data_IF_207761960401
#
_entry.id   IF_207761960401
#
_cell.length_a   1.000
_cell.length_b   1.000
_cell.length_c   1.000
_cell.angle_alpha   90.00
_cell.angle_beta   90.00
_cell.angle_gamma   90.00
#
_symmetry.space_group_name_H-M   'P 1'
#
loop_
_entity.id
_entity.type
_entity.pdbx_description
1 polymer ?
#
# COMPACT_ATOMS: atom_id res chain seq x y z
N UNK A 1 -5.42 -20.31 -26.23
CA UNK A 1 -4.61 -19.75 -25.87
C UNK A 1 -5.09 -18.30 -25.22
N UNK A 2 -5.14 -17.95 -23.75
CA UNK A 2 -6.13 -16.86 -23.96
C UNK A 2 -5.63 -15.19 -23.67
N UNK A 3 -6.46 -14.30 -24.64
CA UNK A 3 -5.79 -13.37 -24.88
C UNK A 3 -5.32 -12.71 -23.57
N UNK A 4 -4.16 -12.34 -23.08
CA UNK A 4 -4.07 -11.38 -21.99
C UNK A 4 -4.13 -10.30 -22.32
N UNK A 5 -5.80 -9.64 -22.01
CA UNK A 5 -6.07 -8.51 -22.55
C UNK A 5 -5.09 -7.50 -21.66
N UNK A 6 -4.22 -6.63 -22.50
CA UNK A 6 -3.53 -5.46 -21.80
C UNK A 6 -4.25 -4.64 -21.20
N UNK A 7 -4.14 -4.75 -19.89
CA UNK A 7 -5.22 -3.97 -18.77
C UNK A 7 -3.87 -2.63 -18.96
N UNK A 8 -4.18 -1.60 -19.63
CA UNK A 8 -3.51 -0.52 -19.32
C UNK A 8 -3.75 0.58 -18.24
N UNK A 9 -3.07 0.64 -17.33
CA UNK A 9 -3.73 1.49 -15.78
C UNK A 9 -3.60 2.89 -16.67
N UNK A 10 -4.84 3.24 -15.62
CA UNK A 10 -5.51 5.16 -16.24
C UNK A 10 -4.46 5.91 -15.09
N UNK A 11 -3.91 6.93 -14.88
CA UNK A 11 -3.74 7.68 -14.34
C UNK A 11 -3.72 7.75 -12.73
N UNK A 12 -4.48 6.93 -12.11
CA UNK A 12 -4.87 6.58 -10.68
C UNK A 12 -4.67 5.42 -10.47
N UNK A 13 -3.86 4.37 -11.34
CA UNK A 13 -3.21 3.42 -10.84
C UNK A 13 -2.04 3.27 -10.75
N UNK A 14 -1.78 2.19 -10.10
CA UNK A 14 0.12 2.00 -9.54
C UNK A 14 0.40 0.56 -9.37
N UNK A 15 1.76 -0.12 -9.68
CA UNK A 15 2.00 -0.74 -8.24
C UNK A 15 2.63 -0.49 -6.94
N UNK A 16 2.30 -1.90 -5.91
CA UNK A 16 2.88 -1.63 -4.99
C UNK A 16 3.93 -2.94 -4.64
N UNK A 17 4.78 -3.05 -4.19
CA UNK A 17 4.99 -4.39 -3.25
C UNK A 17 5.27 -4.70 -1.87
N UNK A 18 4.79 -5.42 -1.37
CA UNK A 18 5.03 -5.94 -0.18
C UNK A 18 5.59 -7.16 0.46
N UNK A 19 6.41 -7.33 1.41
CA UNK A 19 6.88 -8.60 1.92
C UNK A 19 5.61 -9.87 2.57
N UNK A 20 6.12 -11.03 2.92
CA UNK A 20 5.25 -12.08 3.37
C UNK A 20 4.51 -11.65 4.91
N UNK A 21 5.22 -10.86 5.30
CA UNK A 21 4.86 -10.39 6.92
C UNK A 21 3.64 -8.77 6.59
N UNK A 22 3.37 -8.23 5.10
CA UNK A 22 3.20 -7.32 5.36
C UNK A 22 3.56 -6.06 5.17
N UNK A 23 4.86 -5.97 5.55
CA UNK A 23 5.84 -4.46 5.29
C UNK A 23 5.40 -3.93 3.82
N UNK A 24 5.63 -2.97 3.68
CA UNK A 24 5.56 -2.05 2.30
C UNK A 24 7.13 -2.29 1.84
N UNK A 25 7.68 -2.56 0.82
CA UNK A 25 8.74 -2.52 -0.56
C UNK A 25 8.46 -1.14 -0.54
N UNK A 26 7.12 -0.87 -1.62
CA UNK A 26 7.27 0.25 -2.26
C UNK A 26 6.02 0.51 -2.30
N UNK A 27 5.44 2.06 -1.97
CA UNK A 27 4.28 2.43 -2.43
C UNK A 27 4.19 3.84 -2.76
N UNK A 28 3.27 4.70 -3.58
CA UNK A 28 3.37 5.52 -3.89
C UNK A 28 3.25 6.70 -2.51
N UNK A 29 2.56 6.57 -1.48
CA UNK A 29 2.51 7.24 -0.19
C UNK A 29 3.60 6.85 0.80
N UNK A 30 4.27 5.75 0.46
CA UNK A 30 5.70 5.63 1.28
C UNK A 30 6.44 6.41 1.30
N UNK A 31 6.45 7.11 2.77
CA UNK A 31 7.69 8.38 2.91
C UNK A 31 8.43 8.07 3.66
N UNK A 32 9.60 7.13 3.83
CA UNK A 32 10.76 7.00 4.51
C UNK A 32 11.86 8.19 4.72
N UNK A 33 11.50 9.21 3.65
CA UNK A 33 11.87 11.07 5.11
C UNK A 33 11.04 11.86 5.33
N UNK A 34 11.46 12.42 6.22
CA UNK A 34 11.08 14.03 6.87
C UNK A 34 11.89 15.15 6.26
N UNK A 35 11.27 16.00 6.56
CA UNK A 35 12.17 17.40 6.28
C UNK A 35 12.37 17.70 7.61
N UNK A 36 13.66 17.71 8.82
CA UNK A 36 13.60 18.39 9.66
C UNK A 36 13.26 19.57 10.15
N UNK A 37 12.95 20.15 10.80
CA UNK A 37 12.64 22.20 10.78
C UNK A 37 13.72 22.04 11.41
N UNK A 38 14.31 23.13 11.15
CA UNK A 38 15.25 23.97 11.73
C UNK A 38 16.83 23.27 11.52
N UNK A 39 17.28 22.65 10.29
CA UNK A 39 18.34 22.03 9.77
C UNK A 39 18.86 23.70 8.69
N UNK A 40 18.99 25.10 9.86
CA UNK A 40 20.08 25.47 8.79
C UNK A 40 19.43 26.01 7.44
N UNK A 41 20.19 26.41 6.67
CA UNK A 41 19.57 27.45 5.26
C UNK A 41 19.62 26.04 4.22
N UNK A 42 20.08 24.54 4.51
CA UNK A 42 20.09 23.54 4.06
C UNK A 42 19.04 22.89 4.49
N UNK A 43 17.70 22.55 3.88
CA UNK A 43 16.61 21.47 4.39
C UNK A 43 16.98 19.66 4.49
N UNK A 44 17.56 19.27 5.43
CA UNK A 44 18.06 18.32 5.20
C UNK A 44 16.72 17.19 5.14
N UNK A 45 16.92 16.45 4.19
CA UNK A 45 15.85 14.92 4.50
C UNK A 45 16.51 14.27 5.26
N UNK A 46 15.88 14.05 6.65
CA UNK A 46 16.27 12.79 7.57
C UNK A 46 15.03 11.57 7.68
N UNK A 47 16.03 10.40 7.39
CA UNK A 47 14.98 8.97 7.37
C UNK A 47 14.31 9.07 8.44
N UNK A 48 13.12 8.39 8.31
CA UNK A 48 12.32 7.72 9.66
C UNK A 48 13.14 6.92 10.68
N UNK A 49 12.52 6.85 11.84
CA UNK A 49 12.75 6.24 12.36
C UNK A 49 11.90 4.70 11.83
N UNK A 50 11.93 3.66 12.38
CA UNK A 50 11.67 2.32 11.51
C UNK A 50 10.58 2.51 10.48
N UNK A 51 10.98 2.92 9.06
CA UNK A 51 10.89 3.47 7.90
C UNK A 51 10.08 1.91 7.24
N UNK A 52 11.51 0.85 7.72
CA UNK A 52 11.33 -0.57 7.35
C UNK A 52 10.38 -1.23 7.66
N UNK A 53 9.76 -0.78 8.46
CA UNK A 53 8.24 -1.39 9.48
C UNK A 53 7.37 -0.93 9.04
N UNK A 54 6.84 -0.07 8.11
CA UNK A 54 5.27 0.54 7.34
C UNK A 54 4.52 -0.72 6.95
N UNK A 55 3.41 -1.14 7.48
CA UNK A 55 2.31 -2.25 6.87
C UNK A 55 1.46 -1.06 5.72
N UNK A 56 0.90 -2.36 5.34
CA UNK A 56 0.18 -1.68 4.22
C UNK A 56 -1.46 -1.20 4.96
N UNK A 57 -1.86 -1.16 6.14
CA UNK A 57 -3.21 -1.02 6.32
C UNK A 57 -2.39 0.76 6.46
N UNK A 58 -1.56 1.06 7.09
CA UNK A 58 -0.76 2.58 7.19
C UNK A 58 -0.54 3.30 6.29
N UNK A 59 -0.57 2.74 5.08
CA UNK A 59 -0.40 3.82 3.14
C UNK A 59 -1.90 3.15 3.07
N UNK A 60 -2.55 2.14 2.84
CA UNK A 60 -3.89 2.05 2.41
C UNK A 60 -5.41 1.79 3.66
N UNK A 61 -6.09 2.73 3.72
CA UNK A 61 -6.67 3.16 4.60
C UNK A 61 -8.23 3.10 4.19
N UNK A 62 -8.96 1.65 4.95
CA UNK A 62 -10.03 0.85 4.26
C UNK A 62 -11.32 2.15 5.27
N UNK A 63 -12.27 2.01 4.22
CA UNK A 63 -13.36 3.21 4.81
C UNK A 63 -14.11 2.08 5.24
N UNK A 64 -13.76 1.81 6.84
CA UNK A 64 -15.13 0.63 7.96
C UNK A 64 -14.96 1.62 8.82
N UNK A 65 -16.33 2.38 9.39
CA UNK A 65 -17.07 2.76 10.37
C UNK A 65 -17.15 1.70 11.30
N UNK A 66 -16.16 1.07 11.51
CA UNK A 66 -16.29 -0.29 12.59
C UNK A 66 -14.49 -0.98 13.07
N UNK A 67 -14.02 -0.66 14.48
CA UNK A 67 -13.71 -1.07 15.00
C UNK A 67 -12.87 -2.01 14.48
N UNK A 68 -11.71 -2.28 13.02
CA UNK A 68 -10.51 -2.80 12.96
C UNK A 68 -9.62 -1.98 12.49
N UNK A 69 -8.94 -1.28 13.42
CA UNK A 69 -7.85 0.26 13.20
C UNK A 69 -6.79 -0.78 12.66
N UNK A 70 -6.43 -2.09 12.95
CA UNK A 70 -4.85 -2.60 12.57
C UNK A 70 -5.10 -3.96 12.33
N UNK A 71 -5.93 -4.91 12.35
CA UNK A 71 -5.23 -6.31 12.33
C UNK A 71 -6.68 -7.10 11.46
N UNK A 72 -7.90 -6.71 11.31
CA UNK A 72 -8.87 -7.57 10.09
C UNK A 72 -8.74 -6.34 8.86
N UNK A 73 -7.58 -5.88 8.75
CA UNK A 73 -7.60 -5.10 7.43
C UNK A 73 -7.76 -5.76 6.29
N UNK A 74 -8.78 -5.61 5.00
CA UNK A 74 -9.06 -6.95 4.05
C UNK A 74 -8.03 -7.20 3.35
N UNK A 75 -7.55 -5.97 2.76
CA UNK A 75 -6.36 -6.41 1.98
C UNK A 75 -5.51 -6.73 3.13
N UNK A 76 -4.60 -6.63 4.03
CA UNK A 76 -3.50 -7.45 4.45
C UNK A 76 -4.04 -8.47 5.00
N UNK A 77 -5.19 -9.23 5.20
CA UNK A 77 -5.52 -10.97 5.28
C UNK A 77 -5.78 -11.46 4.21
N UNK A 78 -6.11 -10.67 3.17
CA UNK A 78 -5.96 -11.36 1.68
C UNK A 78 -4.43 -11.50 1.13
N UNK A 79 -3.98 -10.46 1.46
CA UNK A 79 -2.53 -10.40 0.92
C UNK A 79 -1.44 -11.64 1.45
N UNK A 80 -1.62 -11.51 3.07
CA UNK A 80 -1.01 -12.75 3.62
C UNK A 80 -1.33 -14.06 3.33
N UNK A 81 -2.75 -14.55 3.02
CA UNK A 81 -3.19 -15.25 3.00
C UNK A 81 -3.57 -15.78 1.43
N UNK A 82 -3.81 -15.14 0.46
CA UNK A 82 -3.71 -15.00 -0.75
C UNK A 82 -2.68 -15.72 -1.88
N UNK A 83 -2.44 -17.38 -2.04
CA UNK A 83 -1.40 -17.67 -3.14
C UNK A 83 -1.57 -16.78 -4.47
N UNK A 84 -0.46 -17.17 -5.37
CA UNK A 84 -0.38 -16.48 -6.70
C UNK A 84 -1.89 -17.18 -7.34
N UNK A 85 -3.01 -16.29 -7.59
CA UNK A 85 -4.41 -16.92 -8.43
C UNK A 85 -5.44 -16.43 -7.78
N UNK A 86 -5.34 -16.21 -6.00
CA UNK A 86 -6.22 -16.04 -5.75
C UNK A 86 -7.56 -15.12 -6.57
N UNK A 87 -8.43 -14.98 -5.38
CA UNK A 87 -9.62 -13.62 -6.14
C UNK A 87 -9.27 -12.35 -5.94
N UNK A 88 -10.01 -11.56 -7.41
CA UNK A 88 -9.35 -10.45 -7.43
C UNK A 88 -10.51 -9.24 -5.90
N UNK A 89 -10.01 -8.77 -5.45
CA UNK A 89 -10.26 -7.87 -4.70
C UNK A 89 -11.35 -6.25 -5.42
N UNK A 90 -12.37 -6.77 -5.82
CA UNK A 90 -12.94 -5.76 -6.44
C UNK A 90 -13.89 -4.92 -5.13
N UNK A 91 -14.05 -3.51 -5.71
CA UNK A 91 -14.69 -2.67 -4.97
C UNK A 91 -14.50 -2.11 -3.39
N UNK A 92 -13.16 -2.62 -3.35
CA UNK A 92 -12.70 -2.15 -1.66
C UNK A 92 -12.78 -0.23 -1.48
N UNK A 93 -13.61 -0.20 -1.00
CA UNK A 93 -13.14 1.73 -0.40
C UNK A 93 -12.10 1.93 0.49
N UNK A 94 -11.83 2.68 0.14
CA UNK A 94 -10.36 3.66 0.62
C UNK A 94 -10.29 4.38 0.91
N UNK A 95 -9.63 5.25 2.36
CA UNK A 95 -9.80 6.66 1.87
C UNK A 95 -8.40 7.24 1.26
N UNK A 96 -8.85 8.25 0.42
CA UNK A 96 -7.05 8.58 0.14
C UNK A 96 -7.36 10.37 0.42
N UNK A 97 -5.68 10.87 0.76
CA UNK A 97 -5.72 11.97 0.63
C UNK A 97 -5.04 12.47 -0.67
N UNK A 98 -5.48 13.37 -0.85
CA UNK A 98 -5.05 14.92 -1.79
C UNK A 98 -4.30 16.04 -1.36
N UNK A 99 -3.71 16.44 -2.04
CA UNK A 99 -2.75 17.99 -2.05
C UNK A 99 -2.37 17.90 -0.60
N UNK A 100 -1.36 17.48 -0.39
CA UNK A 100 -0.35 17.37 0.74
C UNK A 100 -0.85 16.73 1.99
N UNK A 101 -1.83 16.09 2.21
CA UNK A 101 -2.88 15.19 3.48
C UNK A 101 -3.75 16.58 3.48
N UNK A 102 -4.06 17.46 3.50
CA UNK A 102 -5.32 18.60 3.55
C UNK A 102 -6.80 18.28 3.26
N UNK A 103 -6.71 17.53 2.27
CA UNK A 103 -8.23 16.55 1.78
C UNK A 103 -8.39 15.64 1.98
N UNK A 104 -8.98 14.70 2.49
CA UNK A 104 -9.73 13.24 2.35
C UNK A 104 -10.69 12.80 1.25
N UNK A 105 -10.55 11.97 0.60
CA UNK A 105 -11.49 11.14 -0.39
C UNK A 105 -11.60 9.96 -0.43
N UNK A 106 -13.11 9.38 -0.36
CA UNK A 106 -13.17 8.03 -0.44
C UNK A 106 -13.16 7.83 -1.96
N UNK A 107 -12.79 6.05 -2.17
CA UNK A 107 -12.09 5.94 -2.96
C UNK A 107 -12.42 4.58 -3.61
N UNK A 108 -13.39 3.76 -4.51
CA UNK A 108 -13.53 3.01 -4.65
C UNK A 108 -11.97 2.21 -5.81
N UNK A 109 -11.35 1.13 -4.93
CA UNK A 109 -10.37 0.50 -5.88
C UNK A 109 -10.61 -0.91 -6.08
N UNK A 110 -9.69 -0.90 -7.44
CA UNK A 110 -9.90 -2.93 -7.50
C UNK A 110 -8.02 -2.86 -7.76
N UNK A 111 -8.19 -4.03 -6.14
CA UNK A 111 -6.79 -5.04 -6.01
C UNK A 111 -6.34 -6.16 -7.24
N UNK A 112 -5.11 -5.85 -7.60
CA UNK A 112 -5.18 -7.49 -8.58
C UNK A 112 -3.77 -7.34 -7.74
N UNK A 113 -2.94 -8.73 -7.44
CA UNK A 113 -1.40 -8.74 -7.04
C UNK A 113 -1.45 -10.51 -7.55
N UNK A 114 0.28 -10.83 -7.66
CA UNK A 114 0.97 -11.89 -8.01
C UNK A 114 1.81 -11.99 -6.72
N UNK A 115 2.22 -13.57 -6.20
CA UNK A 115 3.68 -13.58 -5.89
C UNK A 115 4.42 -13.44 -6.62
N UNK A 116 5.76 -12.69 -6.15
CA UNK A 116 6.95 -12.96 -7.06
C UNK A 116 7.31 -13.87 -6.98
N UNK A 117 8.05 -15.02 -7.77
CA UNK A 117 8.29 -16.19 -7.90
C UNK A 117 10.20 -16.15 -7.17
N UNK A 118 10.67 -17.16 -7.09
CA UNK A 118 12.29 -17.22 -6.15
C UNK A 118 12.49 -16.16 -5.25
N UNK A 119 11.37 -15.76 -4.45
CA UNK A 119 11.75 -15.15 -3.34
C UNK A 119 11.89 -15.64 -2.07
N UNK A 120 12.78 -15.22 -1.10
CA UNK A 120 13.19 -15.81 -0.03
C UNK A 120 11.57 -15.81 0.74
N UNK A 121 10.93 -16.66 1.90
CA UNK A 121 9.85 -17.01 2.57
C UNK A 121 10.57 -17.54 4.00
N UNK A 122 11.04 -16.28 5.08
CA UNK A 122 10.65 -16.77 6.26
C UNK A 122 9.51 -17.58 6.50
N UNK A 123 10.06 -19.05 6.89
CA UNK A 123 9.33 -20.05 7.83
C UNK A 123 9.22 -19.15 9.24
#
# INVERSE_FOLDING_TARGET
MSEQHLKVLGVNGYAFAITNHGYVLFHPDYRPFYKEKGSGPQQTLKVRPKYNSVELSEVELPNFWGTAWNRDHPLRRYLLTSKSGGENMTAVTILTHSDGMTRARERKNQYQFMEIANTFRYL
#
